data_IF_932149405345
#
_entry.id   IF_932149405345
#
_cell.length_a   1.000
_cell.length_b   1.000
_cell.length_c   1.000
_cell.angle_alpha   90.00
_cell.angle_beta   90.00
_cell.angle_gamma   90.00
#
_symmetry.space_group_name_H-M   'P 1'
#
loop_
_entity.id
_entity.type
_entity.pdbx_description
1 polymer ?
#
# COMPACT_ATOMS: atom_id res chain seq x y z
N UNK A 1 24.76 -17.82 -6.13
CA UNK A 1 23.89 -16.71 -7.09
C UNK A 1 23.35 -17.04 -8.32
N UNK A 2 22.24 -16.89 -8.38
CA UNK A 2 21.68 -16.82 -9.56
C UNK A 2 22.07 -16.45 -10.83
N UNK A 3 21.91 -16.71 -12.05
CA UNK A 3 22.45 -16.57 -13.26
C UNK A 3 21.26 -16.07 -14.05
N UNK A 4 19.73 -16.31 -13.81
CA UNK A 4 18.92 -15.21 -14.78
C UNK A 4 17.94 -15.44 -13.57
N UNK A 5 16.76 -14.11 -14.06
CA UNK A 5 16.09 -13.43 -12.96
C UNK A 5 15.08 -14.51 -12.80
N UNK A 6 14.74 -15.74 -13.82
CA UNK A 6 13.50 -16.78 -13.67
C UNK A 6 13.71 -17.44 -12.37
N UNK A 7 15.39 -18.02 -12.48
CA UNK A 7 15.92 -18.67 -11.56
C UNK A 7 15.82 -18.49 -10.28
N UNK A 8 16.00 -16.47 -10.16
CA UNK A 8 15.96 -16.52 -9.06
C UNK A 8 14.54 -15.61 -8.45
N UNK A 9 13.72 -15.95 -9.09
CA UNK A 9 12.21 -16.05 -9.20
C UNK A 9 11.38 -16.74 -8.74
N UNK A 10 11.56 -17.88 -8.89
CA UNK A 10 11.14 -19.35 -8.99
C UNK A 10 11.36 -19.74 -7.39
N UNK A 11 13.29 -19.41 -6.95
CA UNK A 11 13.51 -19.36 -5.69
C UNK A 11 12.92 -18.91 -4.86
N UNK A 12 12.30 -17.55 -4.92
CA UNK A 12 11.56 -16.70 -4.17
C UNK A 12 10.46 -17.15 -3.79
N UNK A 13 9.78 -17.36 -5.26
CA UNK A 13 8.07 -18.14 -5.24
C UNK A 13 8.39 -19.29 -4.30
N UNK A 14 9.36 -20.36 -4.27
CA UNK A 14 8.93 -21.19 -3.21
C UNK A 14 9.81 -21.12 -1.89
N UNK A 15 9.54 -20.08 -1.43
CA UNK A 15 9.90 -19.62 0.07
C UNK A 15 8.69 -20.01 0.86
N UNK A 16 8.44 -20.56 1.93
CA UNK A 16 7.18 -20.80 2.34
C UNK A 16 6.92 -20.85 3.83
N UNK A 17 8.36 -19.92 4.30
CA UNK A 17 8.58 -20.26 6.33
C UNK A 17 7.42 -19.51 6.62
N UNK A 18 7.11 -19.46 7.59
CA UNK A 18 6.11 -18.79 8.87
C UNK A 18 6.64 -18.18 9.81
N UNK A 19 6.77 -16.85 9.65
CA UNK A 19 7.38 -16.08 10.88
C UNK A 19 6.42 -14.95 11.02
N UNK A 20 6.85 -14.72 12.89
CA UNK A 20 6.22 -13.34 13.31
C UNK A 20 6.72 -12.31 12.70
N UNK A 21 5.82 -11.36 13.17
CA UNK A 21 6.43 -9.77 12.37
C UNK A 21 7.38 -9.29 13.70
N UNK A 22 7.15 -9.80 14.79
CA UNK A 22 8.25 -9.48 15.89
C UNK A 22 9.66 -10.07 15.89
N UNK A 23 9.69 -11.41 14.99
CA UNK A 23 11.10 -11.92 14.72
C UNK A 23 11.38 -11.39 13.35
N UNK A 24 10.63 -11.19 12.59
CA UNK A 24 10.87 -10.22 11.21
C UNK A 24 11.22 -8.99 11.74
N UNK A 25 10.95 -8.25 12.89
CA UNK A 25 11.74 -6.85 13.10
C UNK A 25 13.07 -6.78 13.73
N UNK A 26 13.38 -7.95 14.55
CA UNK A 26 14.73 -8.30 15.15
C UNK A 26 15.77 -8.62 13.82
N UNK A 27 15.07 -9.60 12.66
CA UNK A 27 16.15 -8.98 11.56
C UNK A 27 16.20 -8.23 11.31
N UNK A 28 15.90 -7.29 10.71
CA UNK A 28 15.44 -5.57 10.33
C UNK A 28 16.25 -4.83 11.38
N UNK A 29 16.35 -5.09 12.33
CA UNK A 29 17.42 -4.62 13.18
C UNK A 29 18.59 -5.27 13.38
N UNK A 30 18.69 -6.49 13.43
CA UNK A 30 19.97 -7.58 13.58
C UNK A 30 20.57 -6.92 12.23
N UNK A 31 20.51 -6.68 11.19
CA UNK A 31 21.06 -6.77 9.83
C UNK A 31 20.85 -5.23 9.13
N UNK A 32 20.29 -4.08 10.32
CA UNK A 32 20.26 -2.88 9.51
C UNK A 32 19.75 -2.67 8.58
N UNK A 33 18.66 -3.07 8.47
CA UNK A 33 17.94 -2.62 7.06
C UNK A 33 17.77 -1.85 7.10
N UNK A 34 17.77 -0.86 5.88
CA UNK A 34 17.60 0.47 5.57
C UNK A 34 15.65 0.77 5.30
N UNK A 35 15.05 1.03 6.49
CA UNK A 35 13.87 1.02 6.41
C UNK A 35 13.03 3.06 6.51
N UNK A 36 13.99 3.66 6.64
CA UNK A 36 13.65 5.22 6.72
C UNK A 36 13.66 5.35 5.17
N UNK A 37 12.40 5.46 4.80
CA UNK A 37 11.84 5.78 3.24
C UNK A 37 11.09 7.48 3.91
N UNK A 38 11.27 8.37 2.82
CA UNK A 38 10.83 9.70 2.83
C UNK A 38 8.75 9.53 2.14
N UNK A 39 8.06 10.10 2.77
CA UNK A 39 6.43 10.33 2.23
C UNK A 39 6.06 9.03 2.34
N UNK A 40 5.72 8.17 3.24
CA UNK A 40 5.54 6.75 2.88
C UNK A 40 3.94 6.95 3.38
N UNK A 41 3.12 6.90 2.37
CA UNK A 41 1.48 6.37 2.05
C UNK A 41 1.17 5.05 1.89
N UNK A 42 0.73 3.90 3.25
CA UNK A 42 0.20 2.97 3.38
C UNK A 42 -0.68 2.19 3.61
N UNK A 43 -1.00 1.58 2.75
CA UNK A 43 -2.26 0.91 2.31
C UNK A 43 -2.94 -0.40 2.86
N UNK A 44 -3.90 -0.37 3.25
CA UNK A 44 -4.65 -1.94 3.97
C UNK A 44 -5.78 -1.36 3.39
N UNK A 45 -6.69 -2.70 3.94
CA UNK A 45 -8.05 -2.92 3.29
C UNK A 45 -8.44 -3.98 2.97
N UNK A 46 -9.66 -4.36 2.93
CA UNK A 46 -10.20 -5.69 2.26
C UNK A 46 -10.21 -5.90 0.40
N UNK A 47 -10.53 -4.80 0.09
CA UNK A 47 -11.05 -4.59 -1.38
C UNK A 47 -10.22 -3.42 -1.69
N UNK A 48 -9.75 -2.96 -3.00
CA UNK A 48 -9.61 -1.55 -3.74
C UNK A 48 -8.26 -1.03 -3.30
N UNK A 49 -7.10 -2.05 -2.66
CA UNK A 49 -5.99 -1.61 -2.35
C UNK A 49 -4.75 -0.96 -3.15
N UNK A 50 -4.44 -2.43 -4.04
CA UNK A 50 -4.29 -1.71 -5.48
C UNK A 50 -4.64 -1.13 -6.28
N UNK A 51 -5.67 -0.66 -7.04
CA UNK A 51 -6.73 0.57 -7.27
C UNK A 51 -6.38 1.84 -6.60
N UNK A 52 -6.38 1.69 -5.32
CA UNK A 52 -6.36 3.43 -4.75
C UNK A 52 -4.67 3.49 -4.30
N UNK A 53 -3.85 2.63 -4.95
CA UNK A 53 -2.42 2.61 -4.90
C UNK A 53 -1.65 2.87 -6.36
N UNK A 54 -2.32 2.42 -7.62
CA UNK A 54 -2.58 3.02 -8.72
C UNK A 54 -3.13 4.29 -8.51
N UNK A 55 -4.28 5.00 -8.37
CA UNK A 55 -4.93 5.95 -8.30
C UNK A 55 -4.15 7.19 -7.78
N UNK A 56 -3.26 7.06 -6.30
CA UNK A 56 -2.88 8.10 -5.89
C UNK A 56 -1.07 7.72 -6.62
N UNK A 57 -0.97 6.82 -6.78
CA UNK A 57 0.58 7.13 -7.71
C UNK A 57 0.59 8.16 -8.79
N UNK A 58 -0.91 7.81 -9.75
CA UNK A 58 -1.10 8.44 -11.16
C UNK A 58 -1.52 9.95 -10.49
N UNK A 59 -1.92 10.15 -9.59
CA UNK A 59 -2.30 12.12 -9.47
C UNK A 59 -0.63 12.28 -8.68
N UNK A 60 0.16 11.59 -7.99
CA UNK A 60 1.45 12.08 -7.56
C UNK A 60 2.02 12.34 -9.01
N UNK A 61 2.02 11.45 -10.06
CA UNK A 61 2.91 11.42 -11.08
C UNK A 61 2.49 12.59 -12.03
N UNK A 62 1.40 13.29 -11.96
CA UNK A 62 0.53 14.39 -13.00
C UNK A 62 1.21 15.37 -12.27
N UNK A 63 1.64 15.63 -11.37
CA UNK A 63 1.99 16.98 -9.99
C UNK A 63 3.62 17.03 -10.25
N UNK A 64 4.16 15.63 -11.17
CA UNK A 64 5.60 15.69 -11.73
C UNK A 64 6.82 14.84 -10.27
N UNK A 65 6.04 14.31 -9.28
CA UNK A 65 6.68 13.34 -8.67
C UNK A 65 7.16 12.51 -8.99
N UNK A 66 7.99 11.59 -8.56
CA UNK A 66 9.02 9.99 -8.63
C UNK A 66 8.46 9.64 -7.35
N UNK A 67 7.51 8.57 -8.05
CA UNK A 67 7.02 7.67 -7.26
C UNK A 67 7.21 5.94 -6.74
N UNK A 68 7.50 5.24 -6.02
CA UNK A 68 7.38 4.05 -5.42
C UNK A 68 6.70 3.55 -5.23
N UNK A 69 5.88 2.55 -6.05
CA UNK A 69 4.87 1.72 -5.29
C UNK A 69 5.38 -0.22 -4.78
N UNK A 70 5.05 -0.52 -3.78
CA UNK A 70 4.92 -1.75 -3.44
C UNK A 70 3.29 -2.45 -3.62
N UNK A 71 2.95 -3.62 -4.83
CA UNK A 71 1.68 -4.06 -4.31
C UNK A 71 1.50 -5.38 -4.27
N UNK A 72 0.79 -5.89 -4.45
CA UNK A 72 0.61 -7.70 -3.70
C UNK A 72 -1.08 -7.75 -3.95
N UNK A 73 -1.38 -9.27 -4.60
CA UNK A 73 -0.36 -9.86 -5.33
C UNK A 73 -0.05 -8.92 -6.65
N UNK A 74 0.89 -9.76 -7.50
CA UNK A 74 0.99 -9.23 -9.06
C UNK A 74 0.56 -10.16 -9.66
N UNK A 75 -0.26 -9.17 -11.20
CA UNK A 75 -0.89 -9.72 -12.09
C UNK A 75 -0.78 -10.60 -13.05
N UNK A 76 0.13 -10.05 -13.52
CA UNK A 76 1.21 -10.74 -14.65
C UNK A 76 2.66 -11.31 -14.52
N UNK A 77 3.43 -9.95 -13.97
CA UNK A 77 4.60 -10.87 -13.30
C UNK A 77 5.18 -10.51 -12.03
N UNK A 78 5.70 -10.94 -11.59
CA UNK A 78 6.51 -10.51 -9.92
C UNK A 78 7.06 -9.18 -9.81
N UNK A 79 7.49 -9.06 -10.78
CA UNK A 79 8.36 -7.74 -10.74
C UNK A 79 7.23 -6.13 -10.65
N UNK A 80 6.21 -6.49 -10.95
CA UNK A 80 4.96 -5.91 -10.78
C UNK A 80 4.87 -5.40 -9.36
N UNK A 81 5.26 -6.37 -8.61
CA UNK A 81 5.31 -5.92 -6.93
C UNK A 81 5.85 -4.72 -6.25
N UNK A 82 7.13 -4.76 -7.24
CA UNK A 82 7.81 -3.04 -7.13
C UNK A 82 8.16 -1.84 -8.66
N UNK A 83 7.78 -1.44 -7.98
CA UNK A 83 8.01 -0.20 -9.32
C UNK A 83 7.84 1.30 -9.57
N UNK A 84 8.54 1.58 -9.92
CA UNK A 84 9.60 3.35 -10.12
C UNK A 84 8.26 3.85 -10.99
N UNK A 85 7.54 4.89 -11.08
CA UNK A 85 7.10 5.62 -11.95
C UNK A 85 6.18 4.88 -12.63
N UNK A 86 5.50 3.79 -12.12
CA UNK A 86 4.78 2.95 -12.99
C UNK A 86 5.35 2.12 -13.82
N UNK A 87 6.78 1.95 -13.83
CA UNK A 87 7.12 0.60 -14.06
C UNK A 87 8.21 0.12 -13.53
N UNK A 88 7.79 -1.64 -13.50
CA UNK A 88 8.21 -2.55 -12.98
C UNK A 88 9.83 -2.36 -12.39
N UNK A 89 10.09 -2.99 -11.77
CA UNK A 89 11.86 -3.08 -11.49
C UNK A 89 12.10 -3.91 -12.68
N UNK A 90 13.25 -3.71 -12.94
CA UNK A 90 14.44 -4.07 -14.21
C UNK A 90 14.59 -5.73 -13.89
N UNK A 91 14.50 -6.48 -14.66
CA UNK A 91 15.48 -8.27 -14.62
C UNK A 91 16.32 -8.36 -13.84
N UNK A 92 17.58 -6.69 -14.54
CA UNK A 92 18.95 -7.09 -14.08
C UNK A 92 18.97 -6.20 -12.33
N UNK A 93 17.92 -5.15 -12.12
CA UNK A 93 18.18 -5.08 -10.72
C UNK A 93 17.14 -6.03 -9.54
N UNK A 94 16.60 -6.12 -10.09
CA UNK A 94 15.55 -7.76 -9.34
C UNK A 94 16.91 -8.75 -8.79
N UNK A 95 17.46 -9.11 -10.59
CA UNK A 95 18.50 -10.14 -10.08
C UNK A 95 19.63 -9.77 -9.19
N UNK A 96 20.09 -8.54 -9.26
CA UNK A 96 21.18 -8.18 -8.25
C UNK A 96 20.69 -8.39 -6.79
N UNK A 97 19.52 -7.41 -6.34
CA UNK A 97 19.21 -7.72 -5.65
C UNK A 97 19.02 -8.84 -5.00
N UNK A 98 18.44 -10.36 -5.12
CA UNK A 98 18.12 -11.34 -4.96
C UNK A 98 19.48 -11.83 -4.76
N UNK A 99 20.46 -11.67 -5.72
CA UNK A 99 22.23 -12.23 -5.37
C UNK A 99 22.55 -11.65 -4.19
N UNK A 100 22.77 -10.27 -3.80
CA UNK A 100 22.78 -9.55 -3.02
C UNK A 100 22.70 -10.07 -1.62
N UNK A 101 21.18 -10.13 -1.84
CA UNK A 101 20.15 -10.87 -0.27
C UNK A 101 20.78 -12.11 -0.06
N UNK A 102 20.75 -12.86 -0.84
CA UNK A 102 20.88 -14.63 -0.91
C UNK A 102 21.53 -15.08 0.16
N UNK A 103 22.46 -14.03 0.31
CA UNK A 103 23.44 -15.36 2.26
C UNK A 103 22.30 -14.59 3.25
N UNK A 104 21.78 -13.98 3.31
CA UNK A 104 21.16 -13.21 4.34
C UNK A 104 19.35 -13.98 4.34
N UNK A 105 19.11 -14.37 3.15
CA UNK A 105 17.36 -14.99 2.64
C UNK A 105 17.83 -16.64 3.31
N UNK A 106 19.06 -17.59 2.92
CA UNK A 106 19.76 -18.62 3.56
C UNK A 106 19.59 -18.85 4.36
N UNK A 107 20.46 -17.89 5.71
CA UNK A 107 20.62 -17.40 6.97
C UNK A 107 19.59 -17.57 7.66
N UNK A 108 18.75 -16.52 7.27
CA UNK A 108 16.96 -16.47 8.26
C UNK A 108 15.91 -17.05 7.30
N UNK A 109 16.18 -18.14 6.59
CA UNK A 109 14.92 -18.94 5.84
C UNK A 109 14.22 -17.85 5.83
N UNK A 110 13.89 -16.63 4.97
CA UNK A 110 12.89 -15.85 4.86
C UNK A 110 11.91 -15.86 3.52
N UNK A 111 10.72 -15.82 4.16
CA UNK A 111 9.64 -16.05 3.41
C UNK A 111 9.56 -15.37 1.77
N UNK A 112 8.79 -16.04 0.83
CA UNK A 112 8.98 -14.83 -0.42
C UNK A 112 8.47 -13.06 -0.09
N UNK A 113 7.10 -13.09 1.10
CA UNK A 113 6.75 -11.85 1.08
C UNK A 113 8.03 -11.05 2.03
N UNK A 114 8.66 -11.47 2.69
CA UNK A 114 9.69 -10.95 4.08
C UNK A 114 10.97 -10.46 2.74
N UNK A 115 11.33 -11.78 1.53
CA UNK A 115 11.95 -11.43 0.33
C UNK A 115 11.38 -10.08 -0.09
N UNK A 116 11.11 -9.79 -0.82
CA UNK A 116 10.00 -8.80 -1.76
C UNK A 116 9.73 -7.44 -0.40
N UNK A 117 9.48 -7.40 0.39
CA UNK A 117 9.78 -6.45 1.15
C UNK A 117 11.26 -6.11 1.78
N UNK A 118 12.44 -6.75 1.63
CA UNK A 118 13.96 -6.25 1.74
C UNK A 118 14.33 -5.80 0.14
N UNK A 119 13.65 -6.37 -1.09
CA UNK A 119 14.62 -5.71 -2.07
C UNK A 119 13.98 -4.68 -2.03
N UNK A 120 12.42 -4.57 -1.99
CA UNK A 120 11.50 -2.90 -2.60
C UNK A 120 12.02 -2.19 -1.21
N UNK A 121 12.94 -2.35 0.20
CA UNK A 121 13.44 -1.10 1.34
C UNK A 121 14.33 -0.51 0.43
N UNK A 122 15.85 -1.87 0.09
CA UNK A 122 16.90 -1.43 -0.32
C UNK A 122 16.88 -0.99 -2.07
N UNK A 123 15.82 -1.53 -3.10
CA UNK A 123 15.52 -0.51 -4.23
C UNK A 123 15.59 1.05 -4.11
N UNK A 124 14.24 1.17 -2.82
CA UNK A 124 13.77 2.46 -3.18
C UNK A 124 14.93 3.19 -2.18
N UNK A 125 15.63 2.71 -1.27
CA UNK A 125 16.44 3.25 -0.50
C UNK A 125 17.47 4.01 -1.54
N UNK A 126 17.80 3.06 -2.61
CA UNK A 126 18.89 3.64 -3.41
C UNK A 126 18.70 4.66 -4.75
N UNK A 127 17.48 5.20 -4.69
CA UNK A 127 16.94 5.79 -5.59
C UNK A 127 16.24 7.29 -5.35
N UNK A 128 16.33 8.79 -5.72
CA UNK A 128 15.49 10.00 -5.23
C UNK A 128 14.18 9.85 -5.65
N UNK A 129 13.31 9.52 -5.01
CA UNK A 129 11.88 8.74 -4.81
C UNK A 129 11.30 10.27 -3.74
N UNK A 130 9.96 10.66 -4.60
CA UNK A 130 9.35 11.93 -3.43
C UNK A 130 8.61 10.84 -2.90
N UNK A 131 7.69 9.98 -3.16
CA UNK A 131 6.67 9.05 -2.46
C UNK A 131 6.98 7.84 -2.54
N UNK A 132 6.50 7.27 -1.55
CA UNK A 132 6.25 5.81 -1.72
C UNK A 132 5.00 5.31 -0.89
N UNK A 133 4.52 4.34 -2.06
CA UNK A 133 2.98 3.68 -1.44
C UNK A 133 2.91 2.52 -1.47
N UNK A 134 2.80 1.86 -0.41
CA UNK A 134 3.06 0.64 0.13
C UNK A 134 1.88 0.04 0.77
N UNK A 135 1.44 -0.66 -0.17
CA UNK A 135 0.51 -1.91 0.06
C UNK A 135 0.60 -3.00 0.82
N UNK A 136 -0.15 -3.20 1.86
CA UNK A 136 -0.25 -4.63 3.11
C UNK A 136 -0.52 -5.50 2.32
N UNK A 137 0.08 -7.01 2.52
CA UNK A 137 0.13 -8.12 2.11
C UNK A 137 -1.54 -8.48 2.50
N UNK A 138 -1.34 -8.70 3.63
CA UNK A 138 -2.83 -9.26 4.44
C UNK A 138 -2.86 -9.15 6.38
N UNK A 139 -3.81 -7.94 6.12
CA UNK A 139 -4.19 -7.30 7.13
C UNK A 139 -2.97 -5.98 7.57
N UNK A 140 -2.04 -5.84 8.30
CA UNK A 140 -2.06 -4.84 8.53
C UNK A 140 -0.71 -4.76 10.02
N UNK A 141 -1.26 -4.93 11.33
CA UNK A 141 -0.60 -4.73 12.46
C UNK A 141 0.53 -5.65 12.12
N UNK A 142 0.80 -6.79 11.74
CA UNK A 142 1.90 -7.77 11.59
C UNK A 142 2.03 -8.27 10.09
N UNK A 143 1.61 -7.19 9.30
CA UNK A 143 2.29 -7.38 7.91
C UNK A 143 3.63 -6.85 7.72
N UNK A 144 4.50 -7.85 7.17
CA UNK A 144 5.55 -7.03 6.93
C UNK A 144 6.24 -6.13 6.31
N UNK A 145 5.21 -5.32 5.74
CA UNK A 145 5.86 -3.44 5.25
C UNK A 145 5.20 -2.82 6.67
N UNK A 146 4.67 -3.45 7.68
CA UNK A 146 4.31 -2.27 9.12
C UNK A 146 6.13 -2.30 9.31
N UNK A 147 7.37 -2.53 8.93
CA UNK A 147 8.17 -2.26 9.76
C UNK A 147 8.68 -0.86 9.09
N UNK A 148 7.51 -0.42 8.52
CA UNK A 148 8.66 1.23 7.95
C UNK A 148 7.22 2.03 8.98
N UNK A 149 7.74 3.36 8.78
CA UNK A 149 7.54 4.83 9.18
C UNK A 149 6.61 5.16 8.74
N UNK A 150 4.94 5.40 8.43
CA UNK A 150 4.08 5.69 7.35
C UNK A 150 3.82 7.58 8.23
N UNK A 151 3.83 8.02 6.41
CA UNK A 151 3.45 9.95 6.79
C UNK A 151 1.85 9.84 6.63
N UNK A 152 1.29 8.85 5.69
CA UNK A 152 0.07 9.31 5.88
C UNK A 152 -0.72 7.21 5.90
N UNK A 153 -1.81 6.72 6.45
CA UNK A 153 -2.50 5.50 6.80
C UNK A 153 -3.79 5.36 5.68
N UNK A 154 -3.53 4.79 5.18
CA UNK A 154 -5.04 4.81 4.15
C UNK A 154 -5.86 3.65 4.16
N UNK A 155 -6.76 2.70 4.57
CA UNK A 155 -7.73 2.04 4.90
C UNK A 155 -8.63 2.06 3.57
N UNK A 156 -8.53 1.05 2.79
CA UNK A 156 -9.88 1.27 1.49
C UNK A 156 -11.56 0.94 2.10
N UNK A 157 -11.80 0.11 2.79
CA UNK A 157 -12.83 -0.62 3.48
C UNK A 157 -12.83 -1.99 4.52
N UNK A 158 -13.60 -2.47 5.32
CA UNK A 158 -13.44 -3.81 5.94
C UNK A 158 -14.27 -5.26 5.62
N UNK A 159 -13.86 -5.90 5.35
CA UNK A 159 -14.73 -7.11 5.01
C UNK A 159 -14.23 -8.15 4.72
N UNK A 160 -15.04 -9.47 5.25
CA UNK A 160 -14.63 -10.75 5.49
C UNK A 160 -13.90 -11.07 4.59
N UNK A 161 -12.18 -11.48 4.67
CA UNK A 161 -11.20 -11.78 4.12
C UNK A 161 -10.06 -12.53 5.23
N UNK A 162 -9.69 -13.17 4.70
CA UNK A 162 -8.72 -13.88 5.47
C UNK A 162 -8.55 -14.22 7.09
N UNK A 163 -9.14 -14.78 6.96
CA UNK A 163 -10.43 -14.85 8.87
C UNK A 163 -9.62 -16.15 9.18
N UNK A 164 -8.83 -17.00 9.02
CA UNK A 164 -8.19 -18.10 9.62
C UNK A 164 -6.93 -17.42 10.25
N UNK A 165 -6.77 -15.76 9.53
CA UNK A 165 -5.20 -15.23 10.15
C UNK A 165 -5.90 -13.79 11.00
N UNK A 166 -6.96 -13.16 10.43
CA UNK A 166 -7.22 -12.01 10.67
C UNK A 166 -8.60 -11.75 12.31
N UNK A 167 -9.01 -13.09 12.30
CA UNK A 167 -10.24 -13.67 13.28
C UNK A 167 -11.59 -13.08 12.08
N UNK A 168 -12.95 -13.99 12.80
CA UNK A 168 -13.70 -14.05 12.70
C UNK A 168 -15.02 -12.92 12.64
N UNK A 169 -14.49 -11.95 13.05
CA UNK A 169 -15.09 -10.47 13.03
C UNK A 169 -15.08 -9.49 12.50
N UNK A 170 -16.18 -8.37 11.73
CA UNK A 170 -14.97 -7.73 11.15
C UNK A 170 -14.20 -6.85 12.18
N UNK A 171 -14.74 -6.42 13.36
CA UNK A 171 -13.89 -5.80 14.14
C UNK A 171 -12.27 -6.68 14.39
N UNK A 172 -12.06 -7.24 14.22
CA UNK A 172 -11.00 -8.06 14.93
C UNK A 172 -9.91 -7.98 13.33
N UNK A 173 -10.63 -8.42 12.04
CA UNK A 173 -10.18 -7.55 10.55
C UNK A 173 -9.92 -6.21 10.86
N UNK A 174 -10.65 -5.36 11.21
CA UNK A 174 -10.34 -4.12 11.19
C UNK A 174 -9.31 -3.60 12.79
N UNK A 175 -9.00 -4.14 13.70
CA UNK A 175 -7.99 -4.38 14.41
C UNK A 175 -6.53 -4.84 14.14
N UNK A 176 -6.65 -5.84 13.31
CA UNK A 176 -5.42 -5.92 12.57
C UNK A 176 -5.35 -4.77 11.11
N UNK A 177 -5.85 -4.40 10.73
CA UNK A 177 -5.82 -3.50 9.16
C UNK A 177 -5.71 -1.96 9.80
N UNK A 178 -6.16 -1.34 10.91
CA UNK A 178 -5.81 -0.13 11.86
C UNK A 178 -4.11 -0.49 12.58
N UNK A 179 -3.77 -1.33 12.37
CA UNK A 179 -2.29 -1.48 13.17
C UNK A 179 -0.98 -0.62 12.81
N UNK A 180 -1.50 -0.19 10.98
CA UNK A 180 -0.84 0.57 10.31
C UNK A 180 -0.65 1.94 10.74
N UNK A 181 -1.59 2.20 11.39
CA UNK A 181 -1.65 4.11 12.12
C UNK A 181 -0.67 3.82 13.14
N UNK A 182 0.22 4.71 13.10
CA UNK A 182 1.46 5.15 14.06
C UNK A 182 0.84 6.50 14.65
N UNK A 183 1.66 6.47 16.05
CA UNK A 183 1.60 7.96 16.58
C UNK A 183 1.44 9.01 15.84
N UNK A 184 1.01 9.83 15.37
CA UNK A 184 0.37 11.12 14.60
C UNK A 184 0.36 11.10 13.51
N UNK A 185 -0.26 9.53 12.82
CA UNK A 185 -0.35 9.37 11.54
C UNK A 185 -1.43 9.43 11.26
N UNK A 186 -1.87 10.07 10.21
CA UNK A 186 -3.59 10.84 9.59
C UNK A 186 -4.23 9.57 9.44
N UNK A 187 -5.17 9.38 9.68
CA UNK A 187 -5.88 7.77 8.93
C UNK A 187 -7.03 8.70 8.37
N UNK A 188 -7.28 7.77 6.63
CA UNK A 188 -7.98 8.37 5.62
C UNK A 188 -8.51 6.28 5.33
N UNK A 189 -9.84 7.01 4.98
CA UNK A 189 -10.87 5.57 4.88
C UNK A 189 -12.31 6.00 4.12
N UNK A 190 -12.79 5.31 3.12
CA UNK A 190 -14.13 5.23 2.56
C UNK A 190 -15.13 3.60 3.45
N UNK A 191 -14.45 3.62 4.52
CA UNK A 191 -15.26 2.62 5.10
C UNK A 191 -16.60 3.59 5.58
N UNK A 192 -17.84 2.45 5.52
CA UNK A 192 -19.18 3.08 6.02
C UNK A 192 -19.73 2.46 6.69
N UNK A 193 -19.17 1.42 7.83
CA UNK A 193 -19.59 0.56 8.99
C UNK A 193 -19.54 1.26 10.24
N UNK A 194 -20.59 2.02 10.42
CA UNK A 194 -20.32 3.07 11.51
C UNK A 194 -20.03 2.29 13.27
N UNK A 195 -19.87 0.96 13.39
CA UNK A 195 -19.03 0.61 14.16
C UNK A 195 -17.66 0.43 14.04
N UNK A 196 -17.31 0.13 12.69
CA UNK A 196 -15.83 0.21 12.67
C UNK A 196 -15.32 1.83 12.27
N UNK A 197 -16.13 2.12 12.15
CA UNK A 197 -15.86 4.00 12.05
C UNK A 197 -15.66 4.50 13.39
N UNK A 198 -16.51 3.93 14.21
CA UNK A 198 -16.17 4.55 15.64
C UNK A 198 -14.80 3.91 16.36
N UNK A 199 -14.42 2.47 16.41
CA UNK A 199 -13.14 1.70 16.24
C UNK A 199 -12.35 2.63 16.17
N UNK A 200 -12.10 3.01 14.72
CA UNK A 200 -11.24 3.75 14.08
C UNK A 200 -10.97 4.94 14.45
N UNK A 201 -11.83 5.71 15.02
CA UNK A 201 -11.56 6.91 15.80
C UNK A 201 -11.03 7.42 17.02
N UNK A 202 -11.28 6.26 17.74
CA UNK A 202 -11.40 5.61 19.03
C UNK A 202 -9.64 5.42 19.06
N UNK A 203 -8.93 4.53 17.86
CA UNK A 203 -7.54 4.39 17.73
C UNK A 203 -7.04 5.10 17.49
N UNK A 204 -7.43 6.32 16.60
CA UNK A 204 -6.77 7.21 15.88
C UNK A 204 -6.75 8.35 17.48
N UNK A 205 -7.49 8.41 17.86
CA UNK A 205 -7.52 9.26 19.15
C UNK A 205 -6.18 8.74 20.31
N UNK A 206 -6.25 7.63 20.54
CA UNK A 206 -5.25 6.82 21.29
C UNK A 206 -3.83 7.29 20.93
N UNK A 207 -3.70 7.32 19.42
CA UNK A 207 -2.33 7.34 18.74
C UNK A 207 -2.24 9.02 18.23
N UNK A 208 -3.10 10.02 18.87
CA UNK A 208 -3.02 11.50 18.64
C UNK A 208 -3.26 11.07 16.86
N UNK A 209 -3.70 10.69 16.76
CA UNK A 209 -3.58 10.48 14.69
C UNK A 209 -5.09 11.28 14.54
N UNK A 210 -5.37 12.02 13.55
CA UNK A 210 -6.11 12.49 13.06
C UNK A 210 -6.84 11.67 12.12
N UNK A 211 -8.21 11.70 12.02
CA UNK A 211 -8.94 10.95 11.58
C UNK A 211 -10.31 11.36 10.66
N UNK A 212 -9.71 10.87 9.10
CA UNK A 212 -10.96 11.25 8.25
C UNK A 212 -11.53 10.72 7.20
N UNK A 213 -13.15 10.08 7.88
CA UNK A 213 -13.54 9.09 7.28
C UNK A 213 -14.31 9.85 6.01
N UNK A 214 -14.25 9.37 4.96
CA UNK A 214 -14.74 10.03 3.63
C UNK A 214 -15.68 9.65 3.28
N UNK A 215 -16.79 10.56 2.98
CA UNK A 215 -18.09 9.89 2.52
C UNK A 215 -18.44 9.50 1.12
N UNK A 216 -18.84 8.66 0.53
CA UNK A 216 -19.04 8.24 -0.67
C UNK A 216 -20.49 8.42 -0.85
N UNK A 217 -20.80 8.87 -1.74
CA UNK A 217 -22.58 9.10 -2.27
C UNK A 217 -22.71 7.26 -3.24
N UNK A 218 -23.86 6.84 -2.54
CA UNK A 218 -24.31 6.00 -3.30
C UNK A 218 -24.76 6.00 -4.55
N UNK A 219 -24.70 5.79 -5.73
CA UNK A 219 -24.92 6.36 -6.71
C UNK A 219 -25.55 4.52 -7.54
N UNK A 220 -26.84 4.69 -8.22
CA UNK A 220 -27.36 3.40 -8.70
C UNK A 220 -27.63 3.95 -10.96
N UNK A 221 -27.02 4.86 -11.10
CA UNK A 221 -27.51 5.47 -12.43
C UNK A 221 -25.70 5.99 -13.17
N UNK A 222 -25.70 5.17 -13.97
CA UNK A 222 -24.51 5.65 -14.75
C UNK A 222 -24.43 6.33 -16.13
N UNK A 223 -23.56 7.31 -16.14
CA UNK A 223 -22.53 7.41 -15.82
C UNK A 223 -22.27 7.72 -13.61
N UNK A 224 -21.18 7.51 -13.19
CA UNK A 224 -21.14 8.24 -11.93
C UNK A 224 -20.37 9.97 -11.72
N UNK A 225 -21.20 10.22 -10.76
CA UNK A 225 -20.53 11.94 -10.36
C UNK A 225 -19.58 11.91 -8.97
N UNK A 226 -19.24 12.47 -8.95
CA UNK A 226 -18.00 12.56 -8.23
C UNK A 226 -17.77 13.91 -7.99
N UNK A 227 -17.97 14.74 -6.78
CA UNK A 227 -17.77 16.66 -6.78
C UNK A 227 -16.67 16.13 -5.47
N UNK A 228 -15.62 16.98 -6.33
CA UNK A 228 -14.51 17.01 -5.32
C UNK A 228 -13.64 18.39 -5.50
N UNK A 229 -13.43 19.23 -4.84
CA UNK A 229 -13.55 20.71 -4.29
C UNK A 229 -14.65 21.53 -4.83
N UNK A 230 -15.15 22.02 -5.97
CA UNK A 230 -15.85 23.17 -6.26
C UNK A 230 -16.63 22.38 -7.81
N UNK A 231 -16.04 21.31 -7.97
CA UNK A 231 -16.37 20.70 -9.60
C UNK A 231 -16.97 19.21 -9.30
N UNK A 232 -17.25 19.20 -10.56
CA UNK A 232 -18.40 17.31 -10.55
C UNK A 232 -17.06 17.04 -11.86
N UNK A 233 -17.26 15.70 -11.73
CA UNK A 233 -16.50 14.71 -12.39
C UNK A 233 -17.52 13.61 -12.89
N UNK A 234 -17.20 13.49 -14.13
CA UNK A 234 -18.08 12.51 -14.48
C UNK A 234 -17.19 10.95 -14.77
N UNK A 235 -17.70 10.02 -14.17
CA UNK A 235 -16.41 8.75 -13.99
C UNK A 235 -17.20 7.51 -14.59
N UNK A 236 -16.36 7.46 -15.83
CA UNK A 236 -16.99 5.99 -16.80
C UNK A 236 -16.36 4.65 -15.61
N UNK A 237 -16.38 4.53 -14.39
CA UNK A 237 -16.14 3.61 -13.63
C UNK A 237 -17.23 2.66 -13.01
N UNK A 238 -16.54 1.58 -12.84
CA UNK A 238 -17.41 1.00 -12.05
C UNK A 238 -17.83 1.64 -10.32
N UNK A 239 -18.69 0.74 -9.56
CA UNK A 239 -18.98 1.83 -8.73
C UNK A 239 -18.16 1.75 -7.33
N UNK A 240 -17.19 0.51 -7.68
CA UNK A 240 -16.51 0.36 -6.60
C UNK A 240 -14.94 1.22 -6.41
N UNK A 241 -14.41 1.33 -7.96
CA UNK A 241 -13.63 2.68 -8.18
C UNK A 241 -13.62 3.46 -7.87
N UNK A 242 -15.11 4.39 -7.82
CA UNK A 242 -15.34 5.59 -7.33
C UNK A 242 -15.19 5.58 -5.82
N UNK A 243 -14.97 4.86 -4.81
CA UNK A 243 -14.54 5.06 -4.05
C UNK A 243 -13.26 5.08 -3.64
N UNK A 244 -12.35 3.98 -4.31
CA UNK A 244 -11.00 4.50 -4.41
C UNK A 244 -10.41 5.36 -5.08
N UNK A 245 -10.97 6.13 -6.20
CA UNK A 245 -10.48 7.29 -6.45
C UNK A 245 -10.55 8.47 -5.15
N UNK A 246 -11.85 8.34 -4.68
CA UNK A 246 -12.28 9.19 -3.81
C UNK A 246 -11.49 9.06 -2.91
N UNK A 247 -11.15 8.17 -1.86
CA UNK A 247 -9.82 7.64 -1.02
C UNK A 247 -8.57 8.37 -1.97
N UNK A 248 -8.61 8.03 -3.28
CA UNK A 248 -6.81 8.46 -3.39
C UNK A 248 -6.87 9.99 -3.61
N UNK A 249 -7.82 11.01 -4.12
CA UNK A 249 -8.16 12.28 -4.15
C UNK A 249 -7.42 13.09 -2.91
N UNK A 250 -8.67 12.88 -2.14
CA UNK A 250 -8.20 13.24 -0.78
C UNK A 250 -6.81 13.12 0.04
N UNK A 251 -6.24 11.84 -0.10
CA UNK A 251 -4.89 11.44 0.69
C UNK A 251 -3.88 12.53 -0.40
N UNK A 252 -4.06 12.58 -1.81
CA UNK A 252 -2.90 13.32 -2.59
C UNK A 252 -3.35 14.89 -2.23
N UNK A 253 -5.05 15.46 -2.53
CA UNK A 253 -4.69 16.60 -2.04
C UNK A 253 -4.26 16.70 -0.52
N UNK A 254 -4.41 16.48 0.36
CA UNK A 254 -3.77 15.76 2.00
C UNK A 254 -2.15 16.46 1.72
N UNK A 255 -1.25 15.96 0.76
CA UNK A 255 0.10 15.65 0.93
C UNK A 255 0.29 17.02 -0.43
N UNK A 256 0.03 17.37 -1.18
CA UNK A 256 -0.19 18.61 -2.61
C UNK A 256 -1.23 18.77 -2.98
N UNK A 257 -1.37 20.24 -3.32
CA UNK A 257 -2.59 21.03 -4.12
C UNK A 257 -2.86 20.55 -5.44
N UNK A 258 -3.81 19.73 -5.53
CA UNK A 258 -4.23 18.96 -6.53
C UNK A 258 -5.17 20.00 -7.61
N UNK A 259 -4.52 20.19 -8.77
CA UNK A 259 -5.56 21.11 -9.76
C UNK A 259 -6.15 19.98 -10.48
N UNK A 260 -7.64 20.61 -10.92
CA UNK A 260 -8.78 20.49 -11.95
C UNK A 260 -8.00 19.49 -13.27
N UNK A 261 -7.52 19.73 -13.74
CA UNK A 261 -6.50 19.23 -15.10
C UNK A 261 -6.22 18.03 -15.02
N UNK A 262 -4.98 18.04 -13.88
CA UNK A 262 -4.19 16.38 -13.31
C UNK A 262 -5.30 15.40 -12.94
N UNK A 263 -6.39 15.89 -12.10
CA UNK A 263 -7.69 15.00 -11.87
C UNK A 263 -8.38 14.79 -12.92
N UNK A 264 -8.18 15.44 -13.76
CA UNK A 264 -9.47 14.89 -15.22
C UNK A 264 -8.63 14.25 -15.90
N UNK A 265 -7.26 14.46 -15.93
CA UNK A 265 -6.07 13.16 -16.96
C UNK A 265 -5.62 12.43 -16.12
N UNK A 266 -6.20 12.01 -15.15
CA UNK A 266 -6.22 10.52 -14.51
C UNK A 266 -7.18 10.11 -14.51
N UNK A 267 -8.91 10.68 -14.74
CA UNK A 267 -10.07 10.10 -14.84
C UNK A 267 -10.10 9.42 -16.26
N UNK A 268 -9.80 10.33 -17.26
CA UNK A 268 -9.64 9.80 -18.49
C UNK A 268 -8.43 8.79 -19.02
N UNK A 269 -7.86 8.73 -18.50
CA UNK A 269 -6.92 7.72 -18.61
C UNK A 269 -7.47 6.41 -17.80
N UNK A 270 -8.42 6.16 -17.50
CA UNK A 270 -8.89 4.88 -16.74
C UNK A 270 -10.85 4.52 -17.75
#
# INVERSE_FOLDING_TARGET
MFKTVDEAIHFIESQRTKRSFEDFQKIIERYQIPIDLKNVIHVAGTNGKGSTVTFIKDLLMKQGYHVGTFTSPYIIKHHERISVDGKPISDDDLLRFINQLLPLIQQEHLSMFEIDTLIMLYYFNELDLDYHIIECGIGGLHDKTNVIKSNVAVITNIGYDHQFMLGDTLLEIAHHKVGIVKENVPLFTTEQNKEILSYFKDYCTKHQSTFYPLQVEKQYQYPYHLHFHQKEYVLHLPTYQVSNLTLALNVVDYLCDLNDEDIQAVIDDF
#
